data_IF_245657711543
#
_entry.id   IF_245657711543
#
_cell.length_a   1.000
_cell.length_b   1.000
_cell.length_c   1.000
_cell.angle_alpha   90.00
_cell.angle_beta   90.00
_cell.angle_gamma   90.00
#
_symmetry.space_group_name_H-M   'P 1'
#
loop_
_entity.id
_entity.type
_entity.pdbx_description
1 polymer ?
#
# COMPACT_ATOMS: atom_id res chain seq x y z
N UNK A 1 9.83 23.79 2.60
CA UNK A 1 9.59 22.84 2.20
C UNK A 1 9.18 21.30 2.70
N UNK A 2 8.42 21.09 3.20
CA UNK A 2 8.20 20.03 4.42
C UNK A 2 8.07 18.36 3.67
N UNK A 3 8.93 17.97 3.38
CA UNK A 3 9.07 16.41 2.89
C UNK A 3 8.09 15.87 3.34
N UNK A 4 7.12 15.23 2.50
CA UNK A 4 5.69 14.60 2.11
C UNK A 4 6.20 13.18 2.27
N UNK A 5 5.98 13.09 4.18
CA UNK A 5 6.25 11.76 4.96
C UNK A 5 4.38 11.32 5.24
N UNK A 6 4.89 10.11 4.99
CA UNK A 6 3.47 8.98 5.18
C UNK A 6 2.89 8.95 6.27
N UNK A 7 2.07 8.81 6.75
CA UNK A 7 1.04 8.62 8.23
C UNK A 7 2.02 7.67 8.83
N UNK A 8 2.36 7.55 10.33
CA UNK A 8 2.88 6.35 10.69
C UNK A 8 2.20 5.22 10.82
N UNK A 9 0.74 5.40 10.74
CA UNK A 9 -0.33 4.71 11.62
C UNK A 9 -1.27 4.79 10.15
N UNK A 10 -1.78 3.92 9.45
CA UNK A 10 -3.28 4.17 8.60
C UNK A 10 -4.54 3.02 9.08
N UNK A 11 -5.63 4.01 9.39
CA UNK A 11 -6.92 3.01 9.56
C UNK A 11 -7.53 2.43 8.20
N UNK A 12 -7.45 1.77 7.84
CA UNK A 12 -8.11 0.74 7.01
C UNK A 12 -9.69 0.79 6.51
N UNK A 13 -10.26 1.67 5.92
CA UNK A 13 -11.73 1.23 5.87
C UNK A 13 -12.15 -0.06 5.11
N UNK A 14 -13.16 -0.96 6.03
CA UNK A 14 -13.92 -1.97 5.18
C UNK A 14 -13.72 -1.69 3.71
N UNK A 15 -14.44 -0.31 3.41
CA UNK A 15 -14.78 -0.05 1.66
C UNK A 15 -13.43 -0.06 0.80
N UNK A 16 -12.57 -0.10 1.45
CA UNK A 16 -11.15 -0.05 0.82
C UNK A 16 -10.28 -1.49 0.98
N UNK A 17 -10.62 -2.11 1.90
CA UNK A 17 -10.38 -3.39 1.97
C UNK A 17 -11.17 -4.39 1.19
N UNK A 18 -12.34 -4.04 0.87
CA UNK A 18 -13.17 -5.29 0.01
C UNK A 18 -13.19 -5.15 -1.52
N UNK A 19 -11.75 -3.94 -2.16
CA UNK A 19 -11.40 -3.82 -3.11
C UNK A 19 -10.65 -5.10 -3.11
N UNK A 20 -10.07 -6.01 -3.81
CA UNK A 20 -9.22 -7.24 -3.95
C UNK A 20 -7.79 -6.42 -4.62
N UNK A 21 -8.09 -5.49 -5.08
CA UNK A 21 -7.03 -4.93 -6.22
C UNK A 21 -5.90 -3.60 -4.47
N UNK A 22 -6.71 -3.05 -4.16
CA UNK A 22 -6.56 -1.92 -3.35
C UNK A 22 -6.19 -3.02 -1.94
N UNK A 23 -6.85 -3.76 -1.35
CA UNK A 23 -6.12 -4.42 -0.67
C UNK A 23 -4.95 -5.34 -0.61
N UNK A 24 -4.73 -5.87 -1.83
CA UNK A 24 -3.19 -6.10 -1.79
C UNK A 24 -1.86 -5.34 -2.49
N UNK A 25 -2.87 -3.84 -2.61
CA UNK A 25 -1.63 -2.53 -3.01
C UNK A 25 -1.32 -2.14 -1.27
N UNK A 26 -2.59 -1.78 -0.41
CA UNK A 26 -2.16 -1.54 0.69
C UNK A 26 -2.07 -2.34 2.17
N UNK A 27 -2.02 -3.46 1.73
CA UNK A 27 -1.34 -4.43 2.62
C UNK A 27 0.10 -4.85 2.21
N UNK A 28 0.22 -5.10 1.36
CA UNK A 28 1.76 -5.31 0.40
C UNK A 28 3.00 -3.81 1.05
N UNK A 29 1.63 -2.29 0.98
CA UNK A 29 2.76 -1.56 1.15
C UNK A 29 2.87 -1.57 3.25
N UNK A 30 1.93 -1.65 3.78
CA UNK A 30 1.82 -1.83 4.99
C UNK A 30 3.05 -3.01 5.76
N UNK A 31 2.88 -4.25 4.82
CA UNK A 31 4.17 -5.17 5.08
C UNK A 31 5.33 -5.37 5.05
N UNK A 32 5.59 -3.50 3.55
CA UNK A 32 7.31 -3.02 3.53
C UNK A 32 7.25 -1.93 4.72
N UNK A 33 6.65 -1.72 5.37
CA UNK A 33 6.93 -1.01 6.53
C UNK A 33 6.56 0.75 6.02
N UNK A 34 5.79 1.07 4.83
CA UNK A 34 5.82 2.31 4.20
C UNK A 34 4.20 2.94 5.32
N UNK A 35 3.83 1.90 6.60
CA UNK A 35 2.83 2.82 7.36
C UNK A 35 2.59 1.19 7.79
N UNK A 36 1.96 1.49 9.07
CA UNK A 36 1.18 0.15 10.03
C UNK A 36 -0.31 0.33 10.04
N UNK A 37 -0.65 -0.60 9.46
CA UNK A 37 -1.85 -1.16 9.15
C UNK A 37 -2.72 -0.92 10.42
N UNK A 38 -4.28 -0.06 10.74
CA UNK A 38 -5.14 -0.24 11.91
C UNK A 38 -6.30 -0.82 11.18
N UNK A 39 -7.74 -1.67 12.22
CA UNK A 39 -8.62 -1.82 12.00
C UNK A 39 -9.45 -2.19 13.63
N UNK A 40 -10.24 -2.07 13.45
CA UNK A 40 -10.80 -2.65 14.85
C UNK A 40 -11.98 -3.75 14.51
N UNK A 41 -12.01 -4.17 15.55
CA UNK A 41 -13.11 -5.63 15.31
C UNK A 41 -14.62 -5.16 14.62
N UNK A 42 -14.75 -4.26 14.92
CA UNK A 42 -15.76 -3.78 14.25
C UNK A 42 -15.73 -3.51 12.36
N UNK A 43 -14.75 -3.42 11.55
CA UNK A 43 -13.97 -3.27 10.54
C UNK A 43 -13.82 -4.82 9.57
N UNK A 44 -13.61 -5.72 11.11
CA UNK A 44 -13.20 -7.03 10.73
C UNK A 44 -14.72 -7.50 10.60
N UNK A 45 -15.39 -7.04 11.33
CA UNK A 45 -16.89 -8.56 11.34
C UNK A 45 -17.79 -7.94 10.22
N UNK A 46 -17.51 -6.24 9.75
CA UNK A 46 -17.90 -5.82 8.95
C UNK A 46 -16.96 -5.84 7.00
N UNK A 47 -15.65 -5.99 7.39
CA UNK A 47 -15.20 -6.44 6.33
C UNK A 47 -15.97 -8.63 5.62
N UNK A 48 -15.84 -9.41 6.53
CA UNK A 48 -16.17 -10.66 6.76
C UNK A 48 -17.57 -10.88 6.25
N UNK A 49 -18.83 -9.95 6.72
CA UNK A 49 -20.15 -9.75 6.02
C UNK A 49 -20.06 -9.75 4.84
N UNK A 50 -19.31 -8.68 3.75
CA UNK A 50 -19.51 -8.30 2.77
C UNK A 50 -18.88 -8.63 2.07
N UNK A 51 -17.47 -9.21 2.46
CA UNK A 51 -16.65 -10.92 1.56
C UNK A 51 -17.44 -11.60 1.07
N UNK A 52 -18.27 -11.83 2.04
CA UNK A 52 -19.13 -13.11 1.29
C UNK A 52 -20.30 -12.85 0.20
N UNK A 53 -20.52 -11.46 0.04
CA UNK A 53 -21.10 -11.06 -0.86
C UNK A 53 -20.34 -10.79 -1.96
N UNK A 54 -19.29 -9.81 -2.05
CA UNK A 54 -18.81 -9.18 -2.75
C UNK A 54 -17.63 -10.32 -3.67
N UNK A 55 -16.88 -11.14 -3.06
CA UNK A 55 -15.91 -11.99 -3.26
C UNK A 55 -16.24 -13.32 -3.82
N UNK A 56 -17.71 -13.91 -3.75
CA UNK A 56 -18.31 -15.06 -4.00
C UNK A 56 -17.59 -16.33 -3.23
N UNK A 57 -16.96 -15.64 -2.07
CA UNK A 57 -16.63 -16.99 -1.12
C UNK A 57 -17.14 -16.85 -0.07
N UNK A 58 -16.89 -18.54 0.60
CA UNK A 58 -17.86 -18.98 2.02
C UNK A 58 -17.59 -18.47 3.08
N UNK A 59 -18.40 -17.68 3.49
CA UNK A 59 -18.05 -17.57 5.18
C UNK A 59 -16.61 -17.69 5.86
N UNK A 60 -16.26 -19.37 6.19
CA UNK A 60 -15.48 -19.58 6.53
C UNK A 60 -14.20 -19.42 5.65
N UNK A 61 -13.60 -19.27 4.51
CA UNK A 61 -12.88 -18.24 3.53
C UNK A 61 -12.63 -17.29 3.93
N UNK A 62 -13.70 -16.33 3.93
CA UNK A 62 -13.63 -14.77 4.22
C UNK A 62 -12.71 -14.89 5.52
N UNK A 63 -13.69 -15.95 6.67
CA UNK A 63 -12.81 -16.11 7.99
C UNK A 63 -11.01 -16.38 7.79
N UNK A 64 -10.95 -17.04 7.11
CA UNK A 64 -9.74 -17.35 7.26
C UNK A 64 -8.27 -16.59 6.71
N UNK A 65 -9.05 -15.72 5.50
CA UNK A 65 -8.44 -15.08 4.88
C UNK A 65 -8.04 -13.45 5.60
N UNK A 66 -9.18 -13.49 6.61
CA UNK A 66 -8.50 -12.70 7.98
C UNK A 66 -7.59 -12.73 8.80
N UNK A 67 -7.89 -14.01 8.76
CA UNK A 67 -7.26 -14.61 9.68
C UNK A 67 -5.64 -14.41 9.62
N UNK A 68 -5.38 -14.91 8.38
CA UNK A 68 -4.15 -14.73 7.56
C UNK A 68 -3.48 -12.94 7.79
N UNK A 69 -4.47 -12.27 7.50
CA UNK A 69 -4.60 -10.94 7.42
C UNK A 69 -4.11 -10.12 9.05
N UNK A 70 -4.69 -10.76 9.83
CA UNK A 70 -4.39 -10.47 11.51
C UNK A 70 -3.01 -11.32 12.21
N UNK A 71 -2.69 -12.36 11.46
CA UNK A 71 -1.23 -12.86 11.86
C UNK A 71 -0.38 -11.58 11.46
N UNK A 72 -0.69 -11.46 9.99
CA UNK A 72 0.40 -11.13 9.72
C UNK A 72 0.82 -9.42 10.27
N UNK A 73 -0.22 -9.26 10.52
CA UNK A 73 -0.57 -7.58 11.15
C UNK A 73 -1.28 -7.27 12.89
N UNK A 74 -0.29 -8.38 13.49
CA UNK A 74 -0.59 -8.82 14.93
C UNK A 74 -1.35 -7.18 15.58
N UNK A 75 -0.33 -5.89 15.61
CA UNK A 75 -0.31 -5.22 15.91
C UNK A 75 -1.64 -4.21 15.07
N UNK A 76 -2.41 -4.51 14.13
CA UNK A 76 -3.54 -3.41 13.27
C UNK A 76 -5.12 -4.20 14.33
N UNK A 77 -5.16 -5.49 15.03
CA UNK A 77 -6.58 -6.02 15.63
C UNK A 77 -6.86 -5.47 17.10
N UNK A 78 -5.70 -5.05 17.76
CA UNK A 78 -6.17 -4.69 19.39
C UNK A 78 -6.67 -3.64 19.58
N UNK A 79 -7.59 -3.30 19.24
CA UNK A 79 -7.95 -1.79 19.59
C UNK A 79 -9.09 -1.70 20.13
N UNK A 80 -9.68 -0.72 21.33
CA UNK A 80 -10.69 -1.19 22.58
C UNK A 80 -11.35 0.51 21.70
N UNK A 81 -12.14 0.11 20.90
CA UNK A 81 -12.87 1.80 20.12
C UNK A 81 -13.69 2.60 20.92
N UNK A 82 -14.32 1.88 21.60
CA UNK A 82 -15.87 1.97 22.26
C UNK A 82 -15.81 3.60 23.44
N UNK A 83 -14.81 3.62 23.94
CA UNK A 83 -14.90 4.81 24.46
C UNK A 83 -14.40 6.17 23.43
N UNK A 84 -13.50 5.86 22.66
CA UNK A 84 -13.31 6.65 21.38
C UNK A 84 -14.20 7.11 20.54
N UNK A 85 -15.55 6.93 20.59
CA UNK A 85 -16.59 6.92 20.15
C UNK A 85 -17.28 7.91 20.50
N UNK A 86 -17.38 7.95 22.38
CA UNK A 86 -18.05 9.30 22.77
C UNK A 86 -17.76 11.07 22.72
N UNK A 87 -18.19 11.45 22.01
CA UNK A 87 -18.31 13.14 21.46
C UNK A 87 -18.34 13.16 20.14
N UNK A 88 -18.07 12.74 19.11
CA UNK A 88 -18.06 12.23 17.80
C UNK A 88 -19.40 13.56 17.58
N UNK A 89 -19.58 13.72 16.67
CA UNK A 89 -20.96 14.29 16.63
C UNK A 89 -21.46 14.40 14.47
N UNK A 90 -20.28 14.86 14.25
CA UNK A 90 -20.25 15.77 13.26
C UNK A 90 -19.89 15.05 11.68
N UNK A 91 -19.08 13.65 11.86
CA UNK A 91 -19.57 12.83 10.92
C UNK A 91 -20.77 11.77 10.84
N UNK A 92 -20.40 10.72 10.31
CA UNK A 92 -21.71 9.88 9.83
C UNK A 92 -21.57 8.71 10.84
N UNK A 93 -22.78 8.90 11.48
CA UNK A 93 -22.94 7.85 13.00
C UNK A 93 -21.91 6.37 12.83
N UNK A 94 -22.46 5.70 11.15
CA UNK A 94 -21.86 4.13 11.01
C UNK A 94 -20.58 4.69 10.89
N UNK A 95 -19.62 5.72 10.26
CA UNK A 95 -18.36 5.36 10.04
C UNK A 95 -17.56 6.04 11.26
N UNK A 96 -18.38 6.01 12.82
CA UNK A 96 -17.42 6.25 14.05
C UNK A 96 -16.55 5.28 14.18
N UNK A 97 -16.89 4.33 13.50
CA UNK A 97 -15.95 3.23 14.34
C UNK A 97 -14.87 2.95 13.85
N UNK A 98 -14.93 3.51 12.39
CA UNK A 98 -13.24 3.91 12.01
C UNK A 98 -12.81 5.19 12.47
N UNK A 99 -13.50 6.28 12.75
CA UNK A 99 -12.72 7.44 13.57
C UNK A 99 -12.59 7.09 14.73
N UNK A 100 -12.91 6.68 15.69
CA UNK A 100 -12.60 5.63 16.76
C UNK A 100 -11.49 4.70 16.89
N UNK A 101 -11.43 3.79 15.67
CA UNK A 101 -9.85 3.36 15.20
C UNK A 101 -8.95 4.20 15.64
N UNK A 102 -8.82 5.03 14.87
CA UNK A 102 -7.74 6.30 14.52
C UNK A 102 -7.33 6.94 15.74
N UNK A 103 -8.61 7.04 16.59
CA UNK A 103 -8.35 7.72 17.46
C UNK A 103 -7.87 6.82 18.89
N UNK A 104 -8.05 5.52 19.00
CA UNK A 104 -7.44 4.54 19.91
C UNK A 104 -6.24 4.54 19.17
N UNK A 105 -5.73 4.09 18.45
CA UNK A 105 -4.32 3.91 18.00
C UNK A 105 -3.45 5.04 18.30
N UNK A 106 -3.80 6.48 17.76
CA UNK A 106 -3.26 7.93 18.17
C UNK A 106 -3.28 8.12 20.09
N UNK A 107 -4.09 7.58 20.82
CA UNK A 107 -3.80 7.09 22.16
C UNK A 107 -3.01 5.96 22.58
N UNK A 108 -3.05 4.99 22.18
CA UNK A 108 -1.74 4.05 22.13
C UNK A 108 -0.48 4.23 21.96
N UNK A 109 -0.21 5.19 20.71
CA UNK A 109 1.03 5.66 19.78
C UNK A 109 1.50 6.76 19.88
N UNK A 110 1.28 7.85 20.73
CA UNK A 110 1.72 9.18 20.42
C UNK A 110 2.88 9.18 21.06
N UNK A 111 3.36 10.03 20.28
CA UNK A 111 3.02 11.17 19.46
C UNK A 111 2.73 10.86 17.58
N UNK A 112 2.87 9.62 17.47
CA UNK A 112 2.70 9.06 16.01
C UNK A 112 1.54 9.92 15.28
N UNK A 113 1.84 9.93 14.19
CA UNK A 113 0.92 10.56 12.95
C UNK A 113 0.03 9.29 12.67
N UNK A 114 -1.66 9.66 12.56
CA UNK A 114 -2.48 8.80 12.32
C UNK A 114 -3.65 9.40 10.99
N UNK A 115 -3.82 8.08 10.19
CA UNK A 115 -5.07 8.79 8.77
C UNK A 115 -5.27 7.75 9.08
N UNK A 116 -7.23 7.92 8.20
CA UNK A 116 -7.60 7.13 7.74
C UNK A 116 -7.80 7.33 6.28
N UNK A 117 -7.86 6.03 5.71
CA UNK A 117 -8.14 5.80 4.36
C UNK A 117 -9.76 5.20 4.23
N UNK A 118 -10.19 5.99 3.00
CA UNK A 118 -11.94 5.40 2.99
C UNK A 118 -11.99 5.77 1.16
N UNK A 119 -12.83 5.27 0.84
CA UNK A 119 -13.52 5.76 -0.75
C UNK A 119 -14.54 7.26 0.17
N UNK A 120 -15.47 6.54 1.20
CA UNK A 120 -16.37 7.58 1.37
C UNK A 120 -16.07 8.94 1.93
N UNK A 121 -15.12 9.56 1.70
CA UNK A 121 -14.11 10.85 1.84
C UNK A 121 -15.55 11.81 2.52
N UNK A 122 -16.99 11.73 1.75
CA UNK A 122 -17.86 13.19 2.35
C UNK A 122 -18.53 12.06 3.40
N UNK A 123 -18.42 11.26 3.96
CA UNK A 123 -19.28 10.65 5.39
C UNK A 123 -18.37 11.37 6.64
N UNK A 124 -17.06 11.88 6.77
CA UNK A 124 -16.37 12.32 7.27
C UNK A 124 -16.27 13.86 7.23
N UNK A 125 -16.52 14.36 8.39
CA UNK A 125 -16.46 15.46 8.86
C UNK A 125 -14.75 16.06 8.52
N UNK A 126 -14.37 17.07 7.54
CA UNK A 126 -12.69 17.21 8.16
C UNK A 126 -12.50 18.19 8.91
N UNK A 127 -13.43 19.08 9.38
CA UNK A 127 -12.96 20.08 10.48
C UNK A 127 -12.96 19.09 12.04
N UNK A 128 -13.83 18.47 12.42
CA UNK A 128 -13.59 17.41 13.35
C UNK A 128 -12.44 16.59 12.74
N UNK A 129 -12.16 15.76 12.34
CA UNK A 129 -11.14 15.05 12.10
C UNK A 129 -10.28 15.67 12.43
N UNK A 130 -9.54 17.10 12.32
CA UNK A 130 -8.47 17.85 12.16
C UNK A 130 -8.28 18.49 13.47
N UNK A 131 -9.31 18.75 14.21
CA UNK A 131 -9.28 18.98 15.66
C UNK A 131 -9.23 17.81 16.61
N UNK A 132 -9.49 16.71 15.75
CA UNK A 132 -8.85 15.69 16.54
C UNK A 132 -7.66 14.64 15.75
N UNK A 133 -6.81 15.37 15.84
CA UNK A 133 -5.52 15.26 14.96
C UNK A 133 -5.27 14.18 14.20
N UNK A 134 -6.59 13.72 13.18
CA UNK A 134 -6.34 12.44 12.58
C UNK A 134 -6.65 13.28 10.73
N UNK A 135 -6.03 12.39 10.30
CA UNK A 135 -5.67 12.98 8.92
C UNK A 135 -6.71 12.11 7.97
N UNK A 136 -6.93 12.73 6.88
CA UNK A 136 -7.95 11.86 6.09
C UNK A 136 -7.78 11.78 4.61
N UNK A 137 -7.63 10.56 3.81
CA UNK A 137 -7.06 10.51 2.36
C UNK A 137 -8.06 9.56 1.68
N UNK A 138 -8.26 9.60 0.58
CA UNK A 138 -8.99 8.98 -0.39
C UNK A 138 -7.72 7.84 -1.08
N UNK A 139 -8.07 6.97 -1.84
CA UNK A 139 -7.03 5.45 -1.80
C UNK A 139 -6.10 6.68 -3.19
N UNK A 140 -6.36 7.37 -4.21
CA UNK A 140 -5.94 7.85 -5.33
C UNK A 140 -5.07 8.70 -4.82
N UNK A 141 -5.24 9.99 -3.79
CA UNK A 141 -4.15 10.35 -3.37
C UNK A 141 -3.65 9.94 -2.85
N UNK A 142 -3.37 9.06 -1.32
CA UNK A 142 -2.75 8.20 -0.73
C UNK A 142 -1.34 7.95 -1.86
N UNK A 143 -2.37 6.65 -3.00
CA UNK A 143 -0.82 6.08 -3.63
C UNK A 143 -0.14 6.79 -3.87
N UNK A 144 -0.97 8.45 -4.89
CA UNK A 144 -0.15 9.44 -5.55
C UNK A 144 1.47 9.48 -4.12
N UNK A 145 1.17 9.90 -2.73
CA UNK A 145 1.83 10.15 -2.23
C UNK A 145 2.86 8.94 -1.65
N UNK A 146 2.40 8.03 -1.74
CA UNK A 146 3.49 6.39 -1.79
C UNK A 146 4.14 6.36 -2.77
N UNK A 147 3.69 6.73 -3.84
CA UNK A 147 4.71 6.20 -5.02
C UNK A 147 5.55 7.98 -4.93
N UNK A 148 5.36 8.88 -4.87
CA UNK A 148 6.27 9.93 -4.21
C UNK A 148 7.31 9.77 -3.13
N UNK A 149 7.28 8.59 -2.22
CA UNK A 149 7.98 8.51 -1.11
C UNK A 149 8.56 7.12 -1.17
N UNK A 150 7.90 5.65 -1.99
CA UNK A 150 8.47 4.54 -2.47
C UNK A 150 7.95 3.94 -3.31
N UNK A 151 8.40 4.64 -4.84
CA UNK A 151 7.97 4.46 -5.43
C UNK A 151 8.40 3.32 -6.37
N UNK A 152 9.85 2.53 -6.00
CA UNK A 152 10.05 0.86 -6.04
C UNK A 152 8.87 -0.23 -5.52
N UNK A 153 8.31 0.21 -4.12
CA UNK A 153 7.33 -0.57 -3.69
C UNK A 153 5.78 -0.67 -4.49
N UNK A 154 5.59 0.89 -4.76
CA UNK A 154 4.63 1.20 -5.12
C UNK A 154 4.42 0.46 -6.61
N UNK A 155 4.98 0.56 -7.39
CA UNK A 155 5.57 -0.45 -8.73
C UNK A 155 5.72 -1.69 -9.01
N UNK A 156 6.06 -2.36 -7.62
CA UNK A 156 6.49 -4.00 -7.38
C UNK A 156 5.29 -4.26 -7.31
N UNK A 157 4.49 -3.59 -6.34
CA UNK A 157 2.75 -3.98 -6.09
C UNK A 157 2.04 -3.95 -7.29
N UNK A 158 2.11 -3.12 -8.18
CA UNK A 158 1.23 -3.15 -9.06
C UNK A 158 1.61 -4.35 -10.42
N UNK A 159 3.06 -4.35 -10.37
CA UNK A 159 3.34 -5.48 -11.29
C UNK A 159 2.80 -6.72 -10.57
N UNK A 160 2.94 -7.39 -9.54
CA UNK A 160 2.00 -8.18 -8.86
C UNK A 160 0.94 -8.36 -9.07
N UNK A 161 -0.36 -7.17 -9.48
CA UNK A 161 -1.53 -7.74 -9.78
C UNK A 161 -2.02 -8.26 -10.53
N UNK A 162 -2.85 -9.84 -10.37
CA UNK A 162 -3.31 -10.36 -11.37
C UNK A 162 -3.75 -9.44 -12.66
N UNK A 163 -2.80 -9.81 -13.48
CA UNK A 163 -3.44 -9.56 -15.12
C UNK A 163 -4.86 -10.28 -15.62
N UNK A 164 -5.55 -9.47 -16.55
CA UNK A 164 -6.23 -9.93 -17.07
C UNK A 164 -6.03 -11.06 -18.07
N UNK A 165 -7.05 -12.00 -18.19
CA UNK A 165 -7.00 -12.98 -19.28
C UNK A 165 -6.29 -12.42 -20.71
N UNK A 166 -6.62 -11.15 -21.20
CA UNK A 166 -6.02 -10.21 -22.15
C UNK A 166 -4.56 -9.99 -22.13
N UNK A 167 -4.46 -9.43 -20.79
CA UNK A 167 -2.87 -9.14 -20.67
C UNK A 167 -1.71 -10.18 -20.92
N UNK A 168 -0.71 -9.69 -21.32
CA UNK A 168 0.41 -10.56 -21.62
C UNK A 168 1.45 -10.40 -20.69
N UNK A 169 2.43 -11.41 -20.05
CA UNK A 169 3.52 -11.30 -19.12
C UNK A 169 4.08 -10.25 -18.92
N UNK A 170 4.81 -9.40 -20.39
CA UNK A 170 6.08 -8.84 -20.56
C UNK A 170 5.20 -7.25 -20.83
N UNK A 171 3.83 -7.14 -20.83
CA UNK A 171 3.00 -5.97 -21.34
C UNK A 171 3.39 -4.65 -19.90
N UNK A 172 3.94 -3.35 -20.76
CA UNK A 172 4.32 -1.89 -20.27
C UNK A 172 3.06 -1.90 -19.28
N UNK A 173 3.74 -1.19 -18.32
CA UNK A 173 2.91 -0.13 -17.12
C UNK A 173 1.72 0.26 -17.88
N UNK A 174 1.75 0.91 -19.20
CA UNK A 174 0.78 1.46 -20.01
C UNK A 174 -0.68 0.51 -19.91
N UNK A 175 -0.69 -0.77 -19.61
CA UNK A 175 -1.96 -1.70 -19.56
C UNK A 175 -2.54 -1.82 -17.88
N UNK A 176 -1.95 -1.15 -17.27
CA UNK A 176 -2.41 -0.85 -15.58
C UNK A 176 -3.63 0.68 -15.44
N UNK A 177 -3.83 1.09 -16.84
CA UNK A 177 -4.56 2.01 -17.27
C UNK A 177 -5.45 1.60 -16.94
N UNK A 178 -6.63 0.80 -17.46
CA UNK A 178 -8.35 0.63 -16.99
C UNK A 178 -8.45 0.27 -16.08
N UNK A 179 -7.67 -0.99 -15.41
CA UNK A 179 -7.65 -1.09 -13.98
C UNK A 179 -7.98 0.09 -12.98
N UNK A 180 -6.70 0.85 -13.24
CA UNK A 180 -6.38 1.85 -11.97
C UNK A 180 -7.60 2.79 -12.25
N UNK A 181 -8.19 3.56 -12.95
CA UNK A 181 -9.00 3.43 -13.83
C UNK A 181 -10.33 2.81 -13.02
N UNK A 182 -10.44 1.40 -13.03
CA UNK A 182 -11.75 1.22 -12.66
C UNK A 182 -11.52 1.41 -10.95
N UNK A 183 -10.33 1.25 -10.57
CA UNK A 183 -10.27 1.73 -9.31
C UNK A 183 -10.44 2.76 -8.49
N UNK A 184 -10.26 3.96 -9.61
CA UNK A 184 -10.66 5.09 -9.40
C UNK A 184 -9.41 6.27 -9.13
N UNK A 185 -8.67 5.35 -9.51
CA UNK A 185 -6.90 5.63 -9.40
C UNK A 185 -6.43 6.78 -10.02
N UNK A 186 -7.25 7.67 -10.40
CA UNK A 186 -6.73 8.72 -11.71
C UNK A 186 -5.51 9.12 -11.75
N UNK A 187 -5.27 10.34 -10.43
CA UNK A 187 -3.93 10.94 -10.44
C UNK A 187 -2.69 10.20 -10.61
N UNK A 188 -3.16 8.80 -9.57
CA UNK A 188 -1.87 7.73 -9.96
C UNK A 188 -1.24 6.93 -11.21
N UNK A 189 -2.54 6.98 -11.97
CA UNK A 189 -2.42 6.39 -13.54
C UNK A 189 -2.11 7.55 -14.44
N UNK A 190 -2.21 8.47 -13.90
CA UNK A 190 -1.73 9.77 -14.93
C UNK A 190 -0.15 10.37 -14.79
N UNK A 191 0.12 10.21 -13.48
CA UNK A 191 1.87 9.83 -13.10
C UNK A 191 2.46 8.68 -13.87
N UNK A 192 1.91 7.70 -13.66
CA UNK A 192 2.54 6.18 -14.49
C UNK A 192 2.78 6.79 -15.41
N UNK A 193 1.84 7.18 -16.49
CA UNK A 193 1.66 7.34 -18.11
C UNK A 193 2.69 8.64 -18.52
N UNK A 194 3.23 9.43 -17.21
CA UNK A 194 4.00 10.57 -17.48
C UNK A 194 5.48 10.25 -16.83
N UNK A 195 5.57 9.26 -16.11
CA UNK A 195 7.09 8.57 -16.24
C UNK A 195 7.43 7.49 -16.98
N UNK A 196 6.74 7.71 -18.32
CA UNK A 196 7.65 7.14 -19.00
C UNK A 196 9.05 7.56 -19.78
N UNK A 197 10.02 7.00 -19.89
CA UNK A 197 11.47 7.53 -20.37
C UNK A 197 10.93 7.72 -21.86
N UNK A 198 11.21 9.24 -21.66
CA UNK A 198 11.28 9.20 -23.54
C UNK A 198 12.19 8.63 -24.44
N UNK A 199 11.57 8.00 -25.32
CA UNK A 199 12.49 7.02 -26.23
C UNK A 199 13.39 7.76 -26.78
N UNK A 200 13.24 9.14 -27.42
CA UNK A 200 13.79 10.30 -27.98
C UNK A 200 14.65 11.22 -27.09
N UNK A 201 15.06 10.79 -25.80
CA UNK A 201 16.39 11.50 -24.90
C UNK A 201 17.21 11.43 -25.37
N UNK A 202 17.87 12.03 -25.76
CA UNK A 202 19.30 11.88 -26.37
C UNK A 202 20.45 10.91 -24.77
N UNK A 203 20.95 10.04 -25.21
CA UNK A 203 22.03 8.87 -24.29
C UNK A 203 23.21 10.45 -24.52
N UNK A 204 23.51 11.23 -23.23
CA UNK A 204 24.00 12.14 -22.86
C UNK A 204 25.58 11.25 -22.65
N UNK A 205 26.33 11.17 -24.04
CA UNK A 205 27.74 10.75 -23.99
C UNK A 205 28.25 11.77 -23.31
N UNK A 206 28.47 11.47 -22.01
CA UNK A 206 29.90 12.15 -21.48
C UNK A 206 30.74 11.75 -21.74
N UNK A 207 31.72 13.07 -22.75
CA UNK A 207 32.62 12.74 -23.54
C UNK A 207 33.64 13.59 -22.49
N UNK A 208 34.36 12.77 -21.50
CA UNK A 208 35.56 13.63 -20.75
C UNK A 208 36.56 13.11 -21.68
N UNK A 209 37.25 13.46 -22.49
CA UNK A 209 38.59 13.85 -22.87
C UNK A 209 39.55 14.02 -22.02
N UNK A 210 40.81 13.34 -21.37
CA UNK A 210 42.18 13.98 -21.12
C UNK A 210 42.98 12.72 -21.01
N UNK A 211 44.02 12.08 -21.72
CA UNK A 211 45.75 12.40 -21.27
C UNK A 211 45.78 11.16 -20.58
N UNK A 212 46.16 9.59 -20.83
CA UNK A 212 47.51 9.34 -21.28
C UNK A 212 48.02 8.99 -19.94
N UNK A 213 48.74 7.98 -18.96
CA UNK A 213 49.58 6.98 -18.58
C UNK A 213 48.66 5.86 -18.37
N UNK A 214 50.00 4.66 -18.96
CA UNK A 214 50.18 3.18 -18.46
C UNK A 214 51.41 3.55 -17.99
N UNK A 215 51.99 2.46 -16.82
CA UNK A 215 51.60 1.09 -17.13
C UNK A 215 51.67 -0.04 -15.84
N UNK A 216 50.94 -1.08 -16.12
CA UNK A 216 51.72 -2.44 -15.69
C UNK A 216 50.76 -3.10 -14.45
N UNK A 217 51.03 -4.55 -14.85
CA UNK A 217 50.65 -5.39 -13.31
C UNK A 217 49.30 -5.57 -13.34
N UNK A 218 48.88 -6.98 -13.59
CA UNK A 218 48.86 -8.41 -13.04
C UNK A 218 48.52 -8.87 -12.20
N UNK A 219 47.58 -9.42 -12.07
CA UNK A 219 47.06 -10.69 -11.88
C UNK A 219 45.32 -11.42 -11.73
N UNK A 220 45.48 -12.74 -11.87
CA UNK A 220 43.95 -13.85 -11.97
C UNK A 220 43.60 -13.70 -10.59
N UNK A 221 42.04 -14.12 -11.16
CA UNK A 221 40.99 -14.28 -10.14
C UNK A 221 39.66 -14.69 -10.12
N UNK A 222 39.86 -15.56 -11.36
CA UNK A 222 38.00 -16.35 -11.08
C UNK A 222 38.03 -17.32 -10.20
N UNK A 223 37.24 -17.96 -9.35
CA UNK A 223 36.77 -18.75 -9.02
C UNK A 223 34.88 -18.89 -8.95
N UNK A 224 34.50 -19.58 -9.41
CA UNK A 224 33.05 -20.66 -9.47
C UNK A 224 33.07 -21.41 -8.60
N UNK A 225 32.62 -21.20 -7.60
CA UNK A 225 31.92 -22.93 -6.84
C UNK A 225 30.82 -23.73 -7.17
N UNK A 226 30.42 -24.55 -7.96
CA UNK A 226 28.98 -24.90 -7.92
C UNK A 226 29.63 -26.44 -7.39
N UNK A 227 28.64 -26.91 -6.39
CA UNK A 227 28.91 -27.67 -5.19
C UNK A 227 27.13 -28.33 -5.39
N UNK A 228 26.89 -29.28 -5.97
CA UNK A 228 26.04 -30.13 -6.32
C UNK A 228 26.09 -31.32 -4.82
N UNK A 229 25.16 -32.25 -4.41
CA UNK A 229 25.20 -32.88 -3.51
C UNK A 229 24.06 -33.85 -3.82
N UNK A 230 24.37 -34.77 -4.25
CA UNK A 230 22.86 -36.41 -5.04
C UNK A 230 23.02 -37.10 -3.96
N UNK A 231 22.31 -37.55 -2.91
CA UNK A 231 23.00 -38.31 -1.82
C UNK A 231 21.51 -39.62 -2.00
N UNK A 232 21.86 -40.80 -2.29
CA UNK A 232 20.78 -41.99 -2.94
C UNK A 232 20.73 -42.77 -1.64
N UNK A 233 20.30 -43.08 -0.99
CA UNK A 233 19.21 -44.13 -0.92
C UNK A 233 20.56 -45.62 0.43
N UNK A 234 20.65 -45.75 1.46
CA UNK A 234 20.68 -46.60 1.94
C UNK A 234 19.56 -47.47 2.47
#
# INVERSE_FOLDING_TARGET
>A
MTGSRLPDYLVLDTCVLLSGRLRHILLGLGARGCFRPVWSRVIADEWQRNAARVAHVSADEARAWWDEWAHRFPAATELEIEPFKTGLKYSDAKDWHVIAAGLAARHRHAPASVAILTRNTRDFNRPELRRLGLALFDPDRFLVQCLEVCRPVVVALLEALPRGAADTPDAPIGILSGMLRRERLFRLDRLLRGTDPDPSAPISSGAAGSSGARPRDAVAGFFVMNGGGTGRRG
#
